data_IF_949791034835
#
_entry.id   IF_949791034835
#
_cell.length_a   1.000
_cell.length_b   1.000
_cell.length_c   1.000
_cell.angle_alpha   90.00
_cell.angle_beta   90.00
_cell.angle_gamma   90.00
#
_symmetry.space_group_name_H-M   'P 1'
#
loop_
_entity.id
_entity.type
_entity.pdbx_description
1 polymer ?
#
# COMPACT_ATOMS: atom_id res chain seq x y z
N UNK A 1 8.12 -23.09 -16.90
CA UNK A 1 8.20 -21.61 -16.64
C UNK A 1 7.31 -20.75 -16.77
N UNK A 2 6.73 -21.35 -18.16
CA UNK A 2 6.06 -20.44 -19.31
C UNK A 2 4.83 -19.86 -18.67
N UNK A 3 3.92 -20.46 -18.20
CA UNK A 3 2.74 -20.17 -17.29
C UNK A 3 2.85 -19.52 -16.39
N UNK A 4 3.35 -19.17 -15.55
CA UNK A 4 3.63 -17.64 -14.90
C UNK A 4 3.32 -15.94 -15.19
N UNK A 5 4.39 -16.61 -16.83
CA UNK A 5 4.59 -15.11 -17.75
C UNK A 5 3.25 -15.12 -18.50
N UNK A 6 2.47 -16.11 -18.83
CA UNK A 6 1.14 -16.11 -19.76
C UNK A 6 0.11 -15.38 -18.91
N UNK A 7 -0.10 -15.57 -17.41
CA UNK A 7 -1.29 -15.52 -16.30
C UNK A 7 -0.42 -14.98 -15.50
N UNK A 8 0.02 -13.73 -14.95
CA UNK A 8 0.77 -13.56 -13.98
C UNK A 8 -0.28 -13.11 -12.77
N UNK A 9 -0.36 -13.89 -11.63
CA UNK A 9 -1.19 -13.70 -10.74
C UNK A 9 -1.30 -11.75 -9.88
N UNK A 10 -0.60 -10.90 -10.88
CA UNK A 10 -0.61 -9.66 -10.57
C UNK A 10 -1.38 -8.71 -11.91
N UNK A 11 -1.47 -7.61 -11.81
CA UNK A 11 -1.97 -6.47 -12.45
C UNK A 11 -0.71 -5.74 -12.28
N UNK A 12 -0.07 -5.09 -13.58
CA UNK A 12 0.91 -3.91 -13.54
C UNK A 12 -0.14 -2.43 -13.05
N UNK A 13 -0.29 -1.66 -12.37
CA UNK A 13 -1.36 -0.41 -12.13
C UNK A 13 -0.19 0.55 -12.82
N UNK A 14 0.93 0.75 -13.24
CA UNK A 14 1.89 1.78 -13.23
C UNK A 14 3.39 1.51 -13.40
N UNK A 15 3.81 1.58 -14.30
CA UNK A 15 5.55 1.85 -15.20
C UNK A 15 5.57 2.63 -15.34
N UNK A 16 5.62 3.84 -14.62
CA UNK A 16 6.51 5.61 -15.54
C UNK A 16 7.83 5.60 -14.47
N UNK A 17 8.11 6.90 -14.98
CA UNK A 17 9.19 7.32 -13.92
C UNK A 17 9.16 7.93 -12.91
N UNK A 18 7.60 8.29 -12.59
CA UNK A 18 6.73 8.69 -11.08
C UNK A 18 6.57 7.68 -10.39
N UNK A 19 5.86 6.44 -10.52
CA UNK A 19 5.42 5.49 -9.93
C UNK A 19 5.71 4.36 -10.67
N UNK A 20 5.95 3.25 -10.29
CA UNK A 20 5.60 1.42 -10.68
C UNK A 20 5.14 0.91 -9.42
N UNK A 21 4.02 0.29 -9.68
CA UNK A 21 2.87 -0.22 -8.97
C UNK A 21 2.13 -1.87 -9.34
N UNK A 22 1.81 -2.39 -9.02
CA UNK A 22 1.73 -3.62 -9.09
C UNK A 22 0.33 -4.06 -8.06
N UNK A 23 -0.98 -4.66 -8.56
CA UNK A 23 -1.84 -5.11 -7.69
C UNK A 23 -1.71 -6.44 -7.60
N UNK A 24 -1.86 -7.40 -6.24
CA UNK A 24 -1.93 -8.97 -6.30
C UNK A 24 -3.35 -9.18 -5.77
N UNK A 25 -4.24 -9.74 -6.54
CA UNK A 25 -5.57 -9.90 -6.09
C UNK A 25 -5.61 -11.14 -5.33
N UNK A 26 -4.66 -11.95 -5.51
CA UNK A 26 -4.62 -13.62 -5.07
C UNK A 26 -3.83 -13.50 -4.03
N UNK A 27 -2.85 -12.39 -3.35
CA UNK A 27 -2.10 -12.21 -2.12
C UNK A 27 -3.04 -10.84 -1.37
N UNK A 28 -3.61 -10.10 -2.27
CA UNK A 28 -4.27 -9.07 -1.11
C UNK A 28 -3.33 -7.85 -1.13
N UNK A 29 -2.10 -8.33 -1.88
CA UNK A 29 -0.96 -6.83 -2.04
C UNK A 29 -1.06 -6.00 -3.02
N UNK A 30 -0.78 -5.00 -2.60
CA UNK A 30 -0.40 -3.80 -3.19
C UNK A 30 1.14 -3.48 -3.07
N UNK A 31 1.99 -3.15 -3.86
CA UNK A 31 3.40 -3.00 -4.00
C UNK A 31 3.76 -1.97 -4.96
N UNK A 32 3.75 -0.34 -4.60
CA UNK A 32 4.53 0.73 -5.08
C UNK A 32 5.52 1.37 -4.33
N UNK A 33 6.74 1.73 -5.57
CA UNK A 33 7.52 3.06 -5.03
C UNK A 33 7.19 3.72 -5.92
N UNK A 34 7.06 5.11 -5.23
CA UNK A 34 6.95 6.37 -5.79
C UNK A 34 8.29 7.75 -5.66
N UNK A 35 8.17 7.59 -7.01
CA UNK A 35 9.04 8.70 -6.96
C UNK A 35 9.14 9.95 -6.97
N UNK A 36 7.72 10.22 -7.30
CA UNK A 36 7.20 11.96 -7.02
C UNK A 36 5.75 11.62 -6.17
N UNK A 37 5.07 12.25 -5.13
CA UNK A 37 3.71 12.14 -4.67
C UNK A 37 3.30 11.35 -5.83
N UNK A 38 2.05 10.82 -5.24
CA UNK A 38 1.32 9.96 -6.31
C UNK A 38 -0.16 9.29 -5.23
N UNK A 39 -0.75 8.35 -6.20
CA UNK A 39 -1.40 7.48 -5.70
C UNK A 39 -0.94 5.94 -6.96
N UNK A 40 -1.85 4.92 -6.21
CA UNK A 40 -1.51 3.27 -6.96
C UNK A 40 -3.31 2.61 -5.94
N UNK A 41 -3.94 2.56 -6.77
CA UNK A 41 -5.66 1.39 -6.31
C UNK A 41 -5.19 0.33 -6.95
N UNK A 42 -5.62 -0.30 -5.54
CA UNK A 42 -5.94 -1.77 -6.07
C UNK A 42 -7.32 -1.75 -5.93
N UNK A 43 -7.38 -2.38 -7.44
CA UNK A 43 -8.95 -2.25 -8.06
C UNK A 43 -10.37 -2.90 -7.72
N UNK A 44 -10.98 -2.26 -7.26
CA UNK A 44 -12.50 -2.78 -6.45
C UNK A 44 -12.09 -2.86 -4.90
N UNK A 45 -11.45 -2.36 -4.66
CA UNK A 45 -10.97 -2.47 -2.87
C UNK A 45 -10.38 -1.21 -2.28
N UNK A 46 -9.30 -0.36 -2.71
CA UNK A 46 -8.93 0.60 -1.93
C UNK A 46 -8.08 1.50 -3.30
N UNK A 47 -7.78 2.92 -2.37
CA UNK A 47 -7.22 3.35 -3.39
C UNK A 47 -6.18 3.93 -2.18
N UNK A 48 -4.66 3.62 -2.73
CA UNK A 48 -3.38 4.09 -1.61
C UNK A 48 -2.86 5.90 -1.94
N UNK A 49 -3.01 6.86 -1.41
CA UNK A 49 -2.17 8.28 -2.01
C UNK A 49 -0.96 8.71 -0.78
N UNK A 50 0.31 8.97 -1.49
CA UNK A 50 1.39 9.07 -0.25
C UNK A 50 1.48 10.90 -0.90
N UNK A 51 2.02 11.18 0.20
CA UNK A 51 2.26 13.14 -0.42
C UNK A 51 3.96 13.21 -0.14
N UNK A 52 4.73 12.12 -0.24
CA UNK A 52 6.37 12.19 -0.31
C UNK A 52 6.50 10.99 -1.38
N UNK A 53 7.98 10.67 -1.52
CA UNK A 53 8.44 9.91 -2.31
C UNK A 53 8.72 8.80 -1.45
N UNK A 54 7.95 7.28 -1.03
CA UNK A 54 8.34 6.30 -0.82
C UNK A 54 7.99 5.16 -1.09
N UNK A 55 8.35 3.55 -0.60
CA UNK A 55 8.17 2.72 -1.25
C UNK A 55 6.64 2.64 -0.06
N UNK A 56 6.19 1.92 -0.66
CA UNK A 56 4.26 1.59 -0.07
C UNK A 56 4.04 -0.16 -0.08
N UNK A 57 4.19 -0.77 0.81
CA UNK A 57 3.23 -1.61 0.69
C UNK A 57 1.71 -2.05 1.62
N UNK A 58 0.88 -2.55 0.89
CA UNK A 58 -0.70 -2.12 1.96
C UNK A 58 -1.14 -4.22 1.23
N UNK A 59 -0.81 -4.44 2.40
CA UNK A 59 -1.22 -5.81 2.56
C UNK A 59 -2.72 -5.86 2.87
N UNK A 60 -3.96 -6.26 2.37
CA UNK A 60 -5.36 -6.49 3.18
C UNK A 60 -5.36 -8.22 3.59
N UNK A 61 -5.67 -8.13 4.84
CA UNK A 61 -6.22 -9.43 5.73
C UNK A 61 -7.49 -9.74 5.75
N UNK A 62 -7.99 -10.76 5.15
CA UNK A 62 -9.53 -11.00 5.43
C UNK A 62 -9.88 -11.30 7.20
N UNK A 63 -10.96 -11.01 7.03
CA UNK A 63 -11.20 -11.82 8.56
C UNK A 63 -11.07 -12.98 8.74
N UNK A 64 -10.74 -13.37 9.91
CA UNK A 64 -10.56 -14.65 10.60
C UNK A 64 -11.57 -15.37 10.72
N UNK A 65 -11.79 -16.76 10.23
CA UNK A 65 -13.31 -17.64 10.39
C UNK A 65 -14.10 -17.19 11.67
N UNK A 66 -15.29 -16.65 11.70
CA UNK A 66 -15.81 -16.83 13.01
C UNK A 66 -16.19 -15.77 13.31
N UNK A 67 -16.24 -14.45 12.67
CA UNK A 67 -16.42 -13.23 13.56
C UNK A 67 -16.90 -12.45 12.62
N UNK A 68 -17.50 -11.02 12.78
CA UNK A 68 -18.07 -10.10 12.07
C UNK A 68 -16.74 -9.04 11.70
N UNK A 69 -15.67 -9.58 11.41
CA UNK A 69 -14.32 -8.55 11.65
C UNK A 69 -14.52 -7.94 9.80
N UNK A 70 -14.04 -6.62 10.07
CA UNK A 70 -13.68 -5.93 9.06
C UNK A 70 -12.05 -6.35 8.78
N UNK A 71 -11.89 -6.31 7.43
CA UNK A 71 -10.50 -5.87 6.90
C UNK A 71 -9.51 -5.43 7.50
N UNK A 72 -8.43 -6.16 7.39
CA UNK A 72 -7.30 -5.08 8.28
C UNK A 72 -6.30 -4.95 7.17
N UNK A 73 -6.15 -3.92 6.98
CA UNK A 73 -5.17 -3.50 6.01
C UNK A 73 -3.55 -3.39 6.76
N UNK A 74 -2.56 -4.05 6.28
CA UNK A 74 -1.30 -3.79 6.87
C UNK A 74 -0.30 -2.68 5.92
N UNK A 75 -0.61 -1.43 6.40
CA UNK A 75 0.38 -0.70 5.31
C UNK A 75 2.09 -0.18 5.66
N UNK A 76 2.73 -0.51 5.58
CA UNK A 76 3.72 -0.14 5.53
C UNK A 76 4.90 1.11 4.63
N UNK A 77 5.79 1.28 5.47
CA UNK A 77 6.52 2.76 4.26
C UNK A 77 7.72 2.75 4.38
N UNK A 78 8.58 3.01 3.42
CA UNK A 78 10.04 3.35 3.78
C UNK A 78 10.50 4.06 3.27
N UNK A 79 11.64 4.63 2.89
CA UNK A 79 12.36 5.93 2.31
C UNK A 79 14.08 5.31 1.96
N UNK A 80 13.92 4.85 0.37
CA UNK A 80 15.05 4.58 -0.13
C UNK A 80 16.00 5.34 0.03
N UNK A 81 15.86 6.97 0.22
CA UNK A 81 17.38 7.57 -0.01
C UNK A 81 17.53 7.28 1.48
N UNK A 82 17.61 6.99 2.52
CA UNK A 82 17.89 6.17 4.06
C UNK A 82 18.04 7.74 4.50
N UNK A 83 16.89 8.46 4.51
CA UNK A 83 16.46 9.90 5.47
C UNK A 83 15.84 10.03 6.02
N UNK A 84 15.49 10.56 7.28
CA UNK A 84 14.41 10.79 8.08
C UNK A 84 13.42 11.28 6.94
N UNK A 85 11.94 11.02 7.40
CA UNK A 85 11.18 11.23 6.36
C UNK A 85 9.73 11.42 6.91
N UNK A 86 9.05 12.37 7.17
CA UNK A 86 7.09 12.18 7.74
C UNK A 86 6.35 11.78 6.04
N UNK A 87 5.78 10.85 6.16
CA UNK A 87 5.13 10.84 5.18
C UNK A 87 3.54 10.55 5.79
N UNK A 88 2.77 11.16 5.02
CA UNK A 88 1.25 10.93 5.06
C UNK A 88 0.53 9.71 3.96
N UNK A 89 0.03 9.07 4.50
CA UNK A 89 -1.04 7.81 3.23
C UNK A 89 -2.49 8.24 3.70
N UNK A 90 -2.98 8.64 2.82
CA UNK A 90 -4.23 8.34 2.43
C UNK A 90 -4.46 7.01 1.84
N UNK A 91 -6.02 6.73 2.51
CA UNK A 91 -6.45 5.25 2.28
C UNK A 91 -8.07 5.55 2.09
N UNK A 92 -8.62 5.84 0.08
CA UNK A 92 -10.03 5.57 0.65
C UNK A 92 -10.48 4.13 -0.50
N UNK A 93 -11.09 4.02 0.99
CA UNK A 93 -11.69 2.39 0.57
C UNK A 93 -13.31 2.72 -0.88
N UNK A 94 -13.03 2.01 -1.76
CA UNK A 94 -14.14 1.32 -2.30
C UNK A 94 -15.55 0.81 -2.39
N UNK A 95 -16.52 1.49 -2.25
CA UNK A 95 -17.55 0.79 -1.75
C UNK A 95 -17.91 -0.59 -2.27
N UNK A 96 -18.71 -1.32 -1.19
CA UNK A 96 -19.88 -1.14 -1.31
C UNK A 96 -20.80 -0.09 -0.35
N UNK A 97 -20.14 0.23 0.60
CA UNK A 97 -20.61 0.57 2.30
C UNK A 97 -19.93 1.93 1.81
N UNK A 98 -20.31 3.47 2.68
CA UNK A 98 -19.83 4.80 2.28
C UNK A 98 -18.27 4.80 2.19
N UNK A 99 -17.96 5.65 1.23
CA UNK A 99 -16.68 5.41 0.55
C UNK A 99 -15.75 6.07 2.19
N UNK A 100 -14.97 5.14 2.84
CA UNK A 100 -14.60 5.27 4.30
C UNK A 100 -12.86 6.05 3.78
N UNK A 101 -12.49 7.22 4.08
CA UNK A 101 -10.87 7.48 4.70
C UNK A 101 -10.54 7.62 5.22
N UNK A 102 -9.28 7.47 5.58
CA UNK A 102 -8.77 7.53 6.36
C UNK A 102 -6.89 8.02 6.25
N UNK A 103 -6.14 8.71 6.75
CA UNK A 103 -5.12 9.37 7.09
C UNK A 103 -4.49 8.79 7.97
N UNK A 104 -3.27 7.85 7.95
CA UNK A 104 -2.01 7.46 8.71
C UNK A 104 -0.77 8.19 8.19
N UNK A 105 -0.08 8.58 9.67
CA UNK A 105 1.31 9.34 9.52
C UNK A 105 2.10 8.31 10.08
N UNK A 106 2.89 8.03 8.81
CA UNK A 106 4.53 7.80 9.45
C UNK A 106 6.01 8.63 9.36
N UNK A 107 6.15 8.23 10.89
CA UNK A 107 7.54 9.12 10.93
C UNK A 107 9.05 7.77 10.50
N UNK A 108 9.38 8.12 9.38
CA UNK A 108 10.75 6.90 8.84
C UNK A 108 12.04 7.99 9.79
N UNK A 109 12.53 5.90 9.94
CA UNK A 109 13.90 6.54 11.21
C UNK A 109 15.05 7.20 10.54
N UNK A 110 15.72 7.86 11.26
CA UNK A 110 17.51 8.42 10.86
C UNK A 110 18.21 7.58 11.51
N UNK A 111 19.51 7.59 11.02
CA UNK A 111 20.67 7.27 11.53
C UNK A 111 20.84 6.12 10.91
N UNK A 112 21.20 4.94 11.70
CA UNK A 112 21.86 3.64 11.51
C UNK A 112 20.36 2.74 11.36
N UNK A 113 19.31 3.09 11.48
CA UNK A 113 17.82 2.84 10.77
C UNK A 113 17.53 3.48 9.88
N UNK A 114 18.07 4.17 9.41
CA UNK A 114 17.69 5.12 7.76
C UNK A 114 17.47 4.19 6.92
N UNK A 115 16.08 4.14 6.31
CA UNK A 115 15.54 3.10 5.25
C UNK A 115 14.75 1.69 5.44
N UNK A 116 14.73 1.91 6.90
CA UNK A 116 13.58 0.70 7.51
C UNK A 116 12.16 1.08 6.98
N UNK A 117 11.88 -0.05 7.07
CA UNK A 117 9.92 0.17 6.57
C UNK A 117 9.49 0.53 8.32
N UNK A 118 8.54 1.07 8.44
CA UNK A 118 7.41 1.24 9.28
C UNK A 118 5.96 0.57 9.05
N UNK A 119 5.86 0.14 10.15
CA UNK A 119 4.28 -0.61 9.66
C UNK A 119 3.57 0.34 10.69
N UNK A 120 2.07 -0.11 9.80
CA UNK A 120 0.89 0.79 10.89
C UNK A 120 -0.28 -0.60 10.33
N UNK A 121 -1.05 -0.48 11.34
CA UNK A 121 -2.73 -1.65 10.68
C UNK A 121 -3.46 -0.63 10.68
N UNK A 122 -4.53 -0.73 9.79
CA UNK A 122 -5.53 0.29 9.88
C UNK A 122 -6.53 -0.92 9.48
N UNK A 123 -7.63 -0.53 10.45
CA UNK A 123 -9.03 -1.16 10.21
C UNK A 123 -9.98 -0.39 9.28
N UNK A 124 -11.03 -0.97 8.63
CA UNK A 124 -12.37 -0.36 8.36
C UNK A 124 -13.26 -0.34 9.44
N UNK A 125 -13.96 1.32 9.41
CA UNK A 125 -14.99 1.18 10.17
C UNK A 125 -15.96 1.64 9.62
#
# INVERSE_FOLDING_TARGET
>A
MDAYAQSPPYVVLSNTPACQAIWSAEAGVLAAAFYEPGSAAAPGVARFSVDQPCLLLARREPPRMGGTAEDVWFVSVSNPACQPLDVAVAIDLEAPAPAASARLLFSLPDGLYAGQSVAQAFREQ
#
